data_IF_490476582420
#
_entry.id   IF_490476582420
#
_cell.length_a   1.000
_cell.length_b   1.000
_cell.length_c   1.000
_cell.angle_alpha   90.00
_cell.angle_beta   90.00
_cell.angle_gamma   90.00
#
_symmetry.space_group_name_H-M   'P 1'
#
loop_
_entity.id
_entity.type
_entity.pdbx_description
1 polymer ?
#
# COMPACT_ATOMS: atom_id res chain seq x y z
N UNK A 1 -0.17 -10.39 -1.08
CA UNK A 1 -0.13 -8.81 -0.57
C UNK A 1 -1.48 -8.57 -0.53
N UNK A 2 -2.74 -8.37 0.46
CA UNK A 2 -4.04 -7.48 0.83
C UNK A 2 -3.53 -5.41 1.15
N UNK A 3 -4.56 -5.31 0.91
CA UNK A 3 -4.72 -3.59 0.89
C UNK A 3 -6.09 -3.37 1.00
N UNK A 4 -6.43 -2.37 2.00
CA UNK A 4 -7.36 -1.83 1.67
C UNK A 4 -7.67 -0.33 2.53
N UNK A 5 -8.26 1.16 2.29
CA UNK A 5 -8.30 2.19 2.87
C UNK A 5 -9.88 2.60 3.03
N UNK A 6 -10.52 3.02 4.32
CA UNK A 6 -11.58 3.55 4.72
C UNK A 6 -11.84 4.87 5.55
N UNK A 7 -12.42 4.98 6.36
CA UNK A 7 -12.78 6.03 7.31
C UNK A 7 -14.04 5.27 8.50
N UNK A 8 -13.46 5.77 9.80
CA UNK A 8 -13.66 5.56 10.85
C UNK A 8 -15.33 6.91 11.18
N UNK A 9 -16.33 6.47 10.99
CA UNK A 9 -17.53 7.36 11.61
C UNK A 9 -18.03 7.34 12.89
N UNK A 10 -17.28 7.48 14.02
CA UNK A 10 -17.45 7.53 15.19
C UNK A 10 -16.53 7.78 16.26
N UNK A 11 -16.61 8.25 17.39
CA UNK A 11 -15.52 8.75 18.80
C UNK A 11 -14.69 6.95 18.55
N UNK A 12 -13.46 7.76 18.84
CA UNK A 12 -12.54 7.09 19.46
C UNK A 12 -11.75 5.69 18.76
N UNK A 13 -11.82 5.54 17.21
CA UNK A 13 -11.56 4.54 16.41
C UNK A 13 -10.35 3.94 16.95
N UNK A 14 -9.14 4.44 17.99
CA UNK A 14 -7.71 3.65 18.30
C UNK A 14 -8.33 2.80 19.62
N UNK A 15 -9.27 3.13 20.43
CA UNK A 15 -9.82 2.38 21.31
C UNK A 15 -10.99 1.07 21.32
N UNK A 16 -11.27 1.68 19.79
CA UNK A 16 -12.27 0.02 19.25
C UNK A 16 -11.51 -0.65 18.85
N UNK A 17 -9.93 -0.24 18.11
CA UNK A 17 -9.09 -1.49 17.79
C UNK A 17 -8.31 -2.05 18.72
N UNK A 18 -7.91 -1.06 19.31
CA UNK A 18 -6.93 -1.55 20.79
C UNK A 18 -7.97 -3.05 21.58
N UNK A 19 -8.97 -2.28 21.78
CA UNK A 19 -10.27 -3.54 22.81
C UNK A 19 -10.23 -4.49 22.00
N UNK A 20 -10.39 -4.77 20.56
CA UNK A 20 -10.80 -5.89 19.68
C UNK A 20 -9.51 -6.69 19.05
N UNK A 21 -8.25 -6.31 19.01
CA UNK A 21 -6.38 -6.68 19.31
C UNK A 21 -6.63 -7.63 20.28
N UNK A 22 -7.09 -6.96 22.01
CA UNK A 22 -7.18 -7.74 22.62
C UNK A 22 -7.62 -8.40 23.09
N UNK A 23 -9.20 -8.74 22.63
CA UNK A 23 -9.73 -9.76 22.38
C UNK A 23 -9.85 -10.99 21.46
N UNK A 24 -9.09 -10.34 20.17
CA UNK A 24 -8.45 -11.58 19.21
C UNK A 24 -7.35 -12.14 19.78
N UNK A 25 -6.28 -11.51 20.53
CA UNK A 25 -5.38 -12.25 21.14
C UNK A 25 -5.71 -13.44 22.60
N UNK A 26 -7.28 -12.56 23.08
CA UNK A 26 -7.30 -13.46 24.80
C UNK A 26 -7.79 -14.55 23.99
N UNK A 27 -8.71 -15.01 22.66
CA UNK A 27 -9.21 -15.68 21.73
C UNK A 27 -8.19 -16.61 20.84
N UNK A 28 -6.79 -16.42 21.11
CA UNK A 28 -5.98 -17.05 20.39
C UNK A 28 -5.72 -16.88 18.51
N UNK A 29 -6.65 -16.15 18.09
CA UNK A 29 -6.73 -15.74 16.74
C UNK A 29 -5.82 -15.36 16.73
N UNK A 30 -5.51 -13.95 17.07
CA UNK A 30 -4.21 -13.50 16.90
C UNK A 30 -2.60 -14.04 17.33
N UNK A 31 -1.72 -13.85 16.86
CA UNK A 31 -0.45 -14.11 17.55
C UNK A 31 0.44 -13.39 18.26
N UNK A 32 0.05 -12.45 18.26
CA UNK A 32 0.61 -11.05 18.78
C UNK A 32 0.03 -9.65 17.89
N UNK A 33 0.40 -8.68 18.75
CA UNK A 33 0.10 -7.19 18.28
C UNK A 33 0.82 -6.23 19.24
N UNK A 34 0.93 -5.27 18.56
CA UNK A 34 1.21 -3.96 19.12
C UNK A 34 0.61 -2.58 19.04
N UNK A 35 1.19 -1.63 19.47
CA UNK A 35 1.42 0.01 19.06
C UNK A 35 2.43 0.17 19.43
N UNK A 36 2.80 0.70 18.23
CA UNK A 36 4.47 1.76 18.01
C UNK A 36 3.89 2.33 18.26
N UNK A 37 5.19 3.08 19.49
CA UNK A 37 5.22 4.67 19.27
C UNK A 37 5.63 4.92 18.21
N UNK A 38 4.89 5.98 17.15
CA UNK A 38 5.67 6.36 16.05
C UNK A 38 6.45 7.73 16.77
N UNK A 39 7.41 7.79 16.10
CA UNK A 39 8.84 8.46 17.19
C UNK A 39 8.26 9.74 15.88
N UNK A 40 7.74 10.19 14.82
CA UNK A 40 7.46 11.15 14.07
C UNK A 40 6.09 11.81 14.32
N UNK A 41 6.33 12.85 14.62
CA UNK A 41 5.64 14.15 15.27
C UNK A 41 4.38 13.77 14.12
N UNK A 42 3.79 13.17 13.75
CA UNK A 42 2.29 12.62 12.49
C UNK A 42 1.17 12.67 13.48
N UNK A 43 1.22 12.81 14.82
CA UNK A 43 -0.06 12.30 15.51
C UNK A 43 -1.05 11.13 14.71
N UNK A 44 -0.46 10.56 14.07
CA UNK A 44 -1.26 9.17 13.51
C UNK A 44 -0.90 7.77 14.46
N UNK A 45 -2.00 6.81 14.97
CA UNK A 45 -2.34 6.18 15.64
C UNK A 45 -2.04 4.98 14.67
N UNK A 46 -1.13 3.85 15.04
CA UNK A 46 -0.28 2.82 14.14
C UNK A 46 -1.00 1.38 15.10
N UNK A 47 -0.95 0.47 14.44
CA UNK A 47 -1.45 -1.00 15.01
C UNK A 47 -0.27 -1.79 14.31
N UNK A 48 -0.02 -2.85 14.69
CA UNK A 48 0.75 -4.05 13.60
C UNK A 48 0.41 -5.48 14.41
N UNK A 49 -0.21 -6.49 13.60
CA UNK A 49 -0.47 -7.28 14.59
C UNK A 49 -0.08 -8.48 13.43
N UNK A 50 -0.20 -9.73 14.06
CA UNK A 50 0.37 -10.94 13.30
C UNK A 50 -0.47 -11.99 13.87
N UNK A 51 -0.33 -13.28 12.74
CA UNK A 51 -1.69 -14.46 13.15
C UNK A 51 -0.98 -15.22 11.69
N UNK A 52 -1.76 -16.17 12.08
CA UNK A 52 -1.55 -17.89 10.83
C UNK A 52 -2.64 -17.82 10.24
N UNK A 53 -2.83 -17.54 8.80
CA UNK A 53 -3.63 -17.41 8.33
C UNK A 53 -3.73 -19.42 7.65
N UNK A 54 -4.93 -19.87 7.06
CA UNK A 54 -5.41 -21.06 7.10
C UNK A 54 -3.92 -21.92 6.17
N UNK A 55 -3.73 -22.89 6.21
CA UNK A 55 -2.40 -23.53 6.28
C UNK A 55 -1.11 -23.30 6.90
N UNK A 56 -1.25 -22.33 8.11
CA UNK A 56 0.22 -22.25 8.58
C UNK A 56 0.69 -20.76 8.04
N UNK A 57 0.40 -20.03 7.15
CA UNK A 57 0.44 -18.98 6.20
C UNK A 57 0.98 -17.63 7.47
N UNK A 58 1.97 -17.40 8.03
CA UNK A 58 2.67 -16.20 8.41
C UNK A 58 1.60 -14.94 7.60
N UNK A 59 0.98 -14.30 8.97
CA UNK A 59 0.57 -12.79 7.90
C UNK A 59 0.75 -11.49 8.66
N UNK A 60 1.28 -10.75 8.65
CA UNK A 60 1.84 -9.46 9.49
C UNK A 60 1.27 -8.01 8.45
N UNK A 61 0.16 -7.56 9.79
CA UNK A 61 -0.14 -6.23 8.57
C UNK A 61 -0.25 -5.07 10.02
N UNK A 62 -0.56 -3.91 9.23
CA UNK A 62 0.10 -2.57 9.96
C UNK A 62 -1.62 -1.89 9.53
N UNK A 63 -2.32 -1.24 10.55
CA UNK A 63 -3.55 -0.53 10.44
C UNK A 63 -2.54 1.17 10.78
N UNK A 64 -3.18 1.43 9.76
CA UNK A 64 -2.74 3.14 10.38
C UNK A 64 -3.71 3.89 10.17
N UNK A 65 -3.97 4.74 11.22
CA UNK A 65 -5.04 5.84 11.36
C UNK A 65 -4.34 7.20 11.55
N UNK A 66 -5.26 7.83 10.15
CA UNK A 66 -4.58 9.57 10.14
C UNK A 66 -5.27 10.14 11.29
N UNK A 67 -4.45 11.31 11.45
CA UNK A 67 -5.12 12.28 12.54
C UNK A 67 -6.56 12.60 12.48
N UNK A 68 -7.64 13.10 13.25
CA UNK A 68 -8.96 13.14 13.05
C UNK A 68 -9.04 14.63 12.35
N UNK A 69 -9.85 14.54 11.51
CA UNK A 69 -9.92 15.98 10.65
C UNK A 69 -11.53 16.13 10.83
N UNK A 70 -11.41 17.45 10.69
CA UNK A 70 -13.13 18.05 10.98
C UNK A 70 -13.29 18.30 12.29
N UNK A 71 -15.20 18.55 12.53
CA UNK A 71 -15.65 18.92 13.86
C UNK A 71 -16.10 17.38 14.22
N UNK A 72 -16.50 16.77 13.31
CA UNK A 72 -16.93 15.13 13.24
C UNK A 72 -16.55 14.18 13.84
N UNK A 73 -14.79 13.98 14.03
CA UNK A 73 -13.75 12.92 14.67
C UNK A 73 -13.98 12.09 13.37
N UNK A 74 -13.91 12.19 12.33
CA UNK A 74 -13.92 11.56 11.46
C UNK A 74 -12.36 10.73 10.94
N UNK A 75 -12.03 9.99 11.24
CA UNK A 75 -10.54 9.33 10.66
C UNK A 75 -10.65 8.39 10.07
N UNK A 76 -9.86 8.91 9.00
CA UNK A 76 -9.21 7.81 7.83
C UNK A 76 -7.92 6.63 8.43
N UNK A 77 -8.76 5.54 7.78
CA UNK A 77 -7.65 4.59 8.03
C UNK A 77 -7.22 3.66 7.05
N UNK A 78 -5.67 2.87 6.98
CA UNK A 78 -5.36 2.97 5.53
C UNK A 78 -4.44 1.20 6.21
N UNK A 79 -4.78 0.13 5.75
CA UNK A 79 -4.57 -1.19 6.53
C UNK A 79 -3.84 -1.57 5.11
N UNK A 80 -2.37 -2.94 5.28
CA UNK A 80 -1.84 -3.15 4.76
C UNK A 80 -1.29 -4.69 5.13
N UNK A 81 -1.44 -5.45 4.44
CA UNK A 81 -1.22 -7.06 5.29
C UNK A 81 -0.50 -7.86 3.99
N UNK A 82 0.89 -8.48 4.46
CA UNK A 82 1.56 -9.21 3.91
C UNK A 82 1.42 -10.53 4.53
N UNK A 83 1.55 -11.30 3.35
CA UNK A 83 1.26 -13.23 3.50
C UNK A 83 2.75 -13.25 3.37
N UNK A 84 3.56 -14.29 4.06
CA UNK A 84 4.82 -15.09 3.03
C UNK A 84 4.41 -15.71 2.22
N UNK A 85 3.25 -15.71 1.82
CA UNK A 85 2.71 -16.53 0.20
C UNK A 85 1.82 -15.55 -0.29
N UNK A 86 1.90 -15.69 -1.62
CA UNK A 86 0.71 -15.57 -2.17
C UNK A 86 -1.06 -14.86 -1.95
N UNK A 87 -1.50 -14.15 -1.86
CA UNK A 87 -2.67 -14.06 -0.64
C UNK A 87 -3.82 -15.00 -1.69
N UNK A 88 -4.01 -16.03 -0.46
CA UNK A 88 -5.54 -16.77 -1.21
C UNK A 88 -6.86 -15.54 -0.91
N UNK A 89 -7.65 -15.16 -0.98
CA UNK A 89 -8.93 -14.38 -1.16
C UNK A 89 -9.79 -15.57 -0.49
N UNK A 90 -10.09 -16.37 0.23
CA UNK A 90 -10.26 -17.38 0.84
C UNK A 90 -10.21 -16.74 2.48
N UNK A 91 -9.00 -16.27 2.79
CA UNK A 91 -8.86 -16.06 3.99
C UNK A 91 -9.56 -14.80 4.55
N UNK A 92 -9.56 -14.90 6.14
CA UNK A 92 -10.15 -13.82 6.40
C UNK A 92 -9.80 -12.36 6.32
N UNK A 93 -10.31 -11.74 6.02
CA UNK A 93 -10.68 -10.69 5.59
C UNK A 93 -9.22 -9.68 6.47
N UNK A 94 -8.09 -9.31 6.38
CA UNK A 94 -7.35 -8.30 7.07
C UNK A 94 -8.45 -7.29 8.14
N UNK A 95 -9.39 -6.29 7.26
CA UNK A 95 -10.08 -5.56 8.37
C UNK A 95 -10.75 -6.06 9.45
N UNK A 96 -11.23 -7.00 9.33
CA UNK A 96 -11.62 -8.37 10.54
C UNK A 96 -10.51 -8.52 11.61
N UNK A 97 -9.64 -8.37 11.50
CA UNK A 97 -8.68 -9.02 12.33
C UNK A 97 -8.43 -7.35 13.66
N UNK A 98 -8.54 -6.40 12.62
CA UNK A 98 -8.19 -4.79 13.49
C UNK A 98 -9.43 -4.35 13.68
N UNK A 99 -10.93 -4.97 12.83
CA UNK A 99 -12.08 -3.72 13.46
C UNK A 99 -13.33 -4.87 13.71
N UNK A 100 -13.80 -4.37 14.81
CA UNK A 100 -14.92 -5.31 15.54
C UNK A 100 -16.25 -5.60 14.57
N UNK A 101 -16.73 -6.71 14.45
CA UNK A 101 -17.39 -7.04 13.21
C UNK A 101 -18.96 -7.27 14.19
N UNK A 102 -19.73 -6.51 13.14
CA UNK A 102 -21.30 -6.29 13.68
C UNK A 102 -21.72 -4.91 14.53
N UNK A 103 -23.06 -4.38 14.15
CA UNK A 103 -23.66 -3.55 14.19
C UNK A 103 -23.92 -3.06 16.10
N UNK A 104 -23.92 -4.17 16.66
CA UNK A 104 -24.19 -3.63 17.96
C UNK A 104 -23.15 -3.59 19.11
N UNK A 105 -21.85 -3.77 18.77
CA UNK A 105 -20.54 -2.99 19.32
C UNK A 105 -20.03 -1.45 19.40
N UNK A 106 -20.13 -0.69 20.26
CA UNK A 106 -19.41 0.79 19.94
C UNK A 106 -18.11 0.45 18.93
N UNK A 107 -18.31 1.18 18.17
CA UNK A 107 -17.00 1.26 16.78
C UNK A 107 -17.39 0.94 15.77
N UNK A 108 -18.88 1.08 15.34
CA UNK A 108 -19.81 -0.02 14.23
C UNK A 108 -19.60 0.99 13.09
N UNK A 109 -18.55 2.07 12.83
CA UNK A 109 -18.27 2.78 12.13
C UNK A 109 -17.35 2.83 10.91
N UNK A 110 -16.37 1.89 10.86
CA UNK A 110 -15.39 1.83 10.26
C UNK A 110 -15.78 1.33 9.07
N UNK A 111 -16.79 0.88 8.49
CA UNK A 111 -16.46 0.41 7.31
C UNK A 111 -16.89 1.01 5.56
N UNK A 112 -16.77 2.78 6.14
CA UNK A 112 -17.22 3.50 5.09
C UNK A 112 -15.32 3.76 4.10
N UNK A 113 -16.14 4.06 3.26
CA UNK A 113 -15.11 4.25 1.88
C UNK A 113 -14.75 5.19 1.98
N UNK A 114 -13.25 5.91 2.24
CA UNK A 114 -12.19 6.96 2.62
C UNK A 114 -12.85 8.66 1.55
N UNK A 115 -13.52 8.51 0.56
CA UNK A 115 -13.91 9.38 -0.17
C UNK A 115 -15.10 9.77 -0.47
N UNK A 116 -15.90 9.00 -0.86
CA UNK A 116 -17.30 9.08 -0.91
C UNK A 116 -18.43 8.85 0.49
N UNK A 117 -17.90 7.45 1.53
CA UNK A 117 -18.43 7.29 2.51
C UNK A 117 -19.35 6.08 2.08
N UNK A 118 -19.00 5.67 1.03
CA UNK A 118 -19.97 4.39 0.86
C UNK A 118 -19.63 3.58 2.01
N UNK A 119 -20.84 2.59 2.15
CA UNK A 119 -20.26 1.45 2.94
C UNK A 119 -19.51 0.23 2.24
N UNK A 120 -19.03 -0.01 2.96
CA UNK A 120 -17.83 -1.27 2.75
C UNK A 120 -18.60 -2.52 3.25
N UNK A 121 -18.95 -3.80 2.21
CA UNK A 121 -19.32 -5.02 2.49
C UNK A 121 -21.21 -4.71 2.98
N UNK A 122 -21.54 -3.71 1.96
CA UNK A 122 -23.26 -3.33 2.28
C UNK A 122 -23.61 -2.87 0.76
N UNK A 123 -25.09 -3.15 0.40
CA UNK A 123 -25.88 -2.39 -0.50
C UNK A 123 -25.63 -0.53 -0.83
N UNK A 124 -25.08 -0.35 -1.43
CA UNK A 124 -24.96 1.13 -2.11
C UNK A 124 -25.52 1.59 -3.07
N UNK A 125 -26.71 2.53 -3.16
CA UNK A 125 -28.23 2.62 -3.31
C UNK A 125 -27.20 4.48 -4.55
N UNK A 126 -27.32 4.18 -5.85
CA UNK A 126 -26.96 4.78 -6.85
C UNK A 126 -28.10 6.13 -6.41
N UNK A 127 -27.25 7.59 -6.34
CA UNK A 127 -27.89 8.95 -6.27
C UNK A 127 -29.37 8.87 -7.59
N UNK A 128 -30.29 9.70 -6.57
CA UNK A 128 -31.49 10.20 -7.81
C UNK A 128 -30.80 11.24 -8.36
N UNK A 129 -30.35 11.83 -7.67
CA UNK A 129 -29.41 13.14 -8.39
C UNK A 129 -28.08 13.35 -9.65
N UNK A 130 -28.70 14.18 -10.54
CA UNK A 130 -27.71 13.51 -11.73
C UNK A 130 -26.15 14.08 -11.55
N UNK A 131 -26.07 15.33 -10.77
CA UNK A 131 -24.66 15.78 -10.22
C UNK A 131 -23.76 14.58 -9.45
N UNK A 132 -24.80 14.35 -7.96
CA UNK A 132 -24.26 13.28 -6.99
C UNK A 132 -24.12 11.70 -7.94
N UNK A 133 -24.80 11.35 -8.94
CA UNK A 133 -24.34 9.89 -9.85
C UNK A 133 -22.92 10.36 -9.95
N UNK A 134 -22.97 11.10 -11.33
CA UNK A 134 -21.96 11.40 -11.90
C UNK A 134 -20.30 11.49 -11.10
N UNK A 135 -20.80 12.09 -9.67
CA UNK A 135 -19.41 12.66 -8.67
C UNK A 135 -19.21 10.97 -8.20
N UNK A 136 -20.40 10.38 -7.52
CA UNK A 136 -19.55 8.81 -7.23
C UNK A 136 -19.60 7.98 -8.58
N UNK A 137 -20.09 7.69 -9.63
CA UNK A 137 -19.47 6.84 -10.58
C UNK A 137 -17.71 7.06 -10.76
N UNK A 138 -17.86 8.73 -10.92
CA UNK A 138 -16.64 9.40 -11.66
C UNK A 138 -15.21 8.85 -10.09
N UNK A 139 -15.89 9.06 -9.43
CA UNK A 139 -14.98 8.51 -7.87
C UNK A 139 -14.50 7.15 -8.02
N UNK A 140 -15.68 6.07 -8.11
CA UNK A 140 -15.58 4.83 -8.31
C UNK A 140 -14.43 4.29 -9.27
N UNK A 141 -14.32 4.74 -10.50
CA UNK A 141 -13.65 4.54 -11.48
C UNK A 141 -12.11 4.95 -11.02
N UNK A 142 -12.13 6.10 -10.54
CA UNK A 142 -10.33 6.74 -10.34
C UNK A 142 -9.85 5.96 -9.01
N UNK A 143 -11.06 5.59 -8.04
CA UNK A 143 -10.74 4.84 -6.95
C UNK A 143 -9.50 3.42 -7.32
N UNK A 144 -8.41 3.51 -7.10
CA UNK A 144 -7.32 2.85 -7.10
C UNK A 144 -7.67 1.47 -5.61
N UNK A 145 -7.88 2.25 -4.29
CA UNK A 145 -8.41 1.14 -3.13
C UNK A 145 -9.45 0.02 -3.39
N UNK A 146 -10.34 0.26 -3.72
CA UNK A 146 -11.76 -0.27 -4.15
C UNK A 146 -11.96 -1.43 -4.99
N UNK A 147 -12.77 -2.40 -5.20
CA UNK A 147 -12.99 -3.29 -6.82
C UNK A 147 -14.08 -2.24 -6.58
N UNK A 148 -15.45 -1.42 -7.39
CA UNK A 148 -16.36 -0.84 -7.62
C UNK A 148 -17.04 -2.18 -8.38
N UNK A 149 -18.36 -2.27 -7.95
CA UNK A 149 -19.35 -2.91 -9.20
C UNK A 149 -20.69 -2.32 -8.95
N UNK A 150 -21.10 -2.11 -10.16
CA UNK A 150 -22.38 -1.55 -10.66
C UNK A 150 -23.82 -2.98 -11.15
N UNK A 151 -24.46 -3.13 -10.26
CA UNK A 151 -25.02 -3.53 -10.28
C UNK A 151 -26.91 -2.67 -10.93
N UNK A 152 -27.74 -3.31 -11.75
CA UNK A 152 -28.69 -3.06 -12.57
C UNK A 152 -29.78 -3.63 -11.35
N UNK A 153 -30.56 -2.82 -11.35
CA UNK A 153 -32.11 -3.61 -10.28
C UNK A 153 -32.91 -4.24 -10.97
N UNK A 154 -33.42 -3.78 -12.51
CA UNK A 154 -34.31 -4.73 -12.99
C UNK A 154 -34.11 -6.26 -13.31
N UNK A 155 -35.32 -6.54 -13.16
CA UNK A 155 -35.40 -8.12 -12.81
C UNK A 155 -35.39 -7.93 -11.29
N UNK A 156 -36.73 -8.25 -11.12
CA UNK A 156 -37.42 -8.23 -9.56
C UNK A 156 -36.13 -8.98 -8.35
N UNK A 157 -35.65 -8.23 -7.82
CA UNK A 157 -34.51 -9.05 -6.92
C UNK A 157 -35.59 -9.39 -6.00
N UNK A 158 -35.46 -11.29 -5.94
CA UNK A 158 -36.00 -12.23 -5.20
C UNK A 158 -35.31 -11.19 -3.72
N UNK A 159 -35.64 -12.22 -2.95
CA UNK A 159 -35.73 -12.22 -1.31
C UNK A 159 -33.83 -12.53 -1.17
N UNK A 160 -33.38 -13.13 -2.55
CA UNK A 160 -31.90 -13.37 -2.49
C UNK A 160 -31.09 -12.94 -3.20
N UNK A 161 -31.73 -11.94 -3.79
CA UNK A 161 -31.09 -10.25 -4.65
C UNK A 161 -31.00 -9.13 -4.06
N UNK A 162 -31.45 -9.14 -2.44
CA UNK A 162 -31.88 -7.77 -1.46
C UNK A 162 -30.12 -8.09 -1.02
N UNK A 163 -29.76 -9.10 -0.69
CA UNK A 163 -28.29 -9.11 0.31
C UNK A 163 -27.07 -8.45 -0.65
N UNK A 164 -26.62 -7.77 -0.22
CA UNK A 164 -25.14 -7.22 -1.15
C UNK A 164 -24.32 -8.47 -1.39
N UNK A 165 -23.98 -8.71 -2.64
CA UNK A 165 -23.26 -9.62 -3.40
C UNK A 165 -21.92 -9.75 -2.70
N UNK A 166 -21.42 -8.60 -1.73
CA UNK A 166 -20.30 -8.88 -1.09
C UNK A 166 -20.28 -9.82 0.27
N UNK A 167 -21.02 -9.97 0.49
CA UNK A 167 -21.24 -11.29 1.48
C UNK A 167 -21.23 -12.69 1.27
N UNK A 168 -21.39 -12.89 -0.38
CA UNK A 168 -20.84 -14.28 -1.28
C UNK A 168 -19.43 -14.03 -1.53
N UNK A 169 -19.08 -12.94 -1.42
CA UNK A 169 -17.83 -12.99 -2.27
C UNK A 169 -17.07 -14.17 -1.42
N UNK A 170 -15.64 -14.32 -1.25
CA UNK A 170 -14.74 -14.90 -0.54
C UNK A 170 -14.13 -13.55 0.22
N UNK A 171 -13.78 -14.41 1.68
CA UNK A 171 -13.61 -13.23 3.16
C UNK A 171 -12.71 -12.10 2.79
N UNK A 172 -11.52 -12.22 2.62
CA UNK A 172 -10.43 -11.60 1.71
C UNK A 172 -11.12 -9.97 0.88
N UNK A 173 -12.01 -10.62 0.43
CA UNK A 173 -12.82 -9.47 -0.64
C UNK A 173 -13.67 -8.56 0.01
N UNK A 174 -14.52 -9.09 0.90
CA UNK A 174 -16.09 -8.52 1.48
C UNK A 174 -15.05 -6.67 2.03
N UNK A 175 -13.90 -6.55 2.38
CA UNK A 175 -14.03 -5.02 2.81
C UNK A 175 -12.79 -4.51 1.86
N UNK A 176 -12.68 -4.61 -0.29
CA UNK A 176 -12.29 -4.54 -0.60
C UNK A 176 -13.06 -3.86 -2.04
N UNK A 177 -14.50 -4.62 -1.89
CA UNK A 177 -15.56 -4.55 -3.06
C UNK A 177 -16.60 -3.55 -2.36
N UNK A 178 -16.88 -2.43 -3.42
CA UNK A 178 -17.87 -1.88 -3.19
C UNK A 178 -19.10 -1.87 -4.33
N UNK A 179 -20.34 -2.40 -3.85
CA UNK A 179 -21.01 -2.53 -4.59
C UNK A 179 -22.22 -1.45 -4.76
N UNK A 180 -22.58 -0.91 -6.02
CA UNK A 180 -23.45 0.16 -6.22
C UNK A 180 -24.56 -0.36 -7.14
N UNK A 181 -25.63 -0.16 -6.72
CA UNK A 181 -27.12 -0.33 -7.64
C UNK A 181 -27.63 0.51 -8.23
N UNK A 182 -27.95 0.49 -9.18
CA UNK A 182 -28.83 0.81 -10.16
C UNK A 182 -29.95 1.37 -10.11
N UNK A 183 -30.84 1.81 -9.80
CA UNK A 183 -32.26 1.43 -9.57
C UNK A 183 -33.18 1.59 -11.63
N UNK A 184 -34.07 0.80 -11.66
CA UNK A 184 -34.29 0.27 -13.17
C UNK A 184 -34.33 1.33 -13.97
N UNK A 185 -35.05 2.78 -13.45
CA UNK A 185 -35.09 4.12 -14.11
C UNK A 185 -33.74 5.00 -14.73
N UNK A 186 -33.32 3.98 -13.89
CA UNK A 186 -31.52 4.77 -13.68
C UNK A 186 -30.64 4.71 -14.66
N UNK A 187 -30.80 3.56 -15.75
CA UNK A 187 -29.64 2.88 -16.12
C UNK A 187 -29.12 3.48 -17.55
N UNK A 188 -29.97 4.61 -18.29
CA UNK A 188 -29.39 5.38 -19.48
C UNK A 188 -28.36 6.16 -18.53
N UNK A 189 -28.71 7.17 -17.31
CA UNK A 189 -27.97 8.02 -16.84
C UNK A 189 -26.44 7.19 -16.10
N UNK A 190 -26.82 6.00 -15.75
CA UNK A 190 -25.60 5.38 -15.65
C UNK A 190 -24.61 5.44 -16.46
N UNK A 191 -25.28 4.50 -17.73
CA UNK A 191 -24.20 3.75 -18.66
C UNK A 191 -24.10 5.48 -19.74
N UNK A 192 -24.27 6.42 -19.25
CA UNK A 192 -23.94 7.75 -20.13
C UNK A 192 -22.73 8.09 -19.38
N UNK A 193 -22.94 7.99 -18.05
CA UNK A 193 -21.56 8.47 -17.15
C UNK A 193 -20.68 7.10 -17.51
N UNK A 194 -20.74 5.85 -17.39
CA UNK A 194 -20.07 4.80 -17.91
C UNK A 194 -19.18 4.63 -19.09
N UNK A 195 -19.73 5.16 -20.35
CA UNK A 195 -19.41 5.24 -21.47
C UNK A 195 -18.39 6.32 -21.75
N UNK A 196 -17.87 7.05 -20.91
CA UNK A 196 -16.77 8.10 -20.58
C UNK A 196 -15.62 6.92 -20.19
N UNK A 197 -15.83 5.75 -19.79
CA UNK A 197 -14.53 4.84 -19.53
C UNK A 197 -14.61 3.63 -19.93
N UNK A 198 -15.35 3.80 -21.03
CA UNK A 198 -15.42 2.70 -21.52
C UNK A 198 -15.96 1.20 -21.02
N UNK A 199 -17.23 1.08 -20.23
CA UNK A 199 -17.84 0.11 -19.24
C UNK A 199 -19.30 0.72 -19.60
N UNK A 200 -19.94 0.04 -19.97
CA UNK A 200 -21.48 -0.05 -19.44
C UNK A 200 -22.14 -1.74 -19.06
N UNK A 201 -23.17 -1.38 -18.51
CA UNK A 201 -23.98 -1.84 -17.20
C UNK A 201 -25.18 -2.59 -18.16
N UNK A 202 -25.19 -3.69 -18.47
CA UNK A 202 -26.29 -4.18 -18.86
C UNK A 202 -27.71 -4.21 -18.36
N UNK A 203 -28.84 -5.12 -19.31
CA UNK A 203 -30.16 -4.39 -18.13
C UNK A 203 -30.41 -5.56 -17.59
N UNK A 204 -29.89 -5.37 -15.79
CA UNK A 204 -30.32 -6.60 -14.93
C UNK A 204 -29.13 -7.25 -14.97
N UNK A 205 -28.16 -6.70 -15.42
CA UNK A 205 -27.12 -7.24 -15.33
C UNK A 205 -25.69 -6.76 -14.56
N UNK A 206 -24.84 -6.84 -14.28
CA UNK A 206 -23.38 -5.92 -13.44
C UNK A 206 -22.18 -5.46 -14.39
N UNK A 207 -21.40 -4.52 -14.27
CA UNK A 207 -20.07 -4.53 -14.76
C UNK A 207 -19.17 -4.46 -13.45
N UNK A 208 -17.89 -4.74 -13.60
CA UNK A 208 -17.06 -4.21 -12.59
C UNK A 208 -16.32 -3.56 -13.16
N UNK A 209 -16.20 -2.16 -12.81
CA UNK A 209 -15.39 -1.22 -13.41
C UNK A 209 -14.22 -0.71 -13.74
N UNK A 210 -13.27 -0.72 -15.10
CA UNK A 210 -11.84 -0.59 -15.22
C UNK A 210 -10.61 -0.53 -14.48
N UNK A 211 -11.10 0.55 -13.25
CA UNK A 211 -10.64 1.44 -12.91
C UNK A 211 -9.29 2.68 -13.73
N UNK A 212 -8.85 3.55 -13.14
CA UNK A 212 -8.11 4.80 -14.03
C UNK A 212 -6.91 5.41 -13.59
N UNK A 213 -5.58 4.31 -14.17
CA UNK A 213 -5.66 3.55 -15.30
C UNK A 213 -6.73 2.34 -15.60
N UNK A 214 -6.89 2.26 -16.38
CA UNK A 214 -7.63 0.68 -16.27
C UNK A 214 -6.49 -0.12 -16.19
N UNK A 215 -6.86 -1.71 -15.43
CA UNK A 215 -6.01 -2.22 -15.21
C UNK A 215 -5.36 -3.14 -16.50
N UNK A 216 -4.22 -3.52 -16.79
CA UNK A 216 -3.59 -4.75 -17.91
C UNK A 216 -4.81 -5.88 -17.75
N UNK A 217 -4.89 -6.05 -18.78
CA UNK A 217 -5.79 -6.79 -19.14
C UNK A 217 -6.88 -7.12 -19.19
N UNK A 218 -8.02 -5.96 -18.67
CA UNK A 218 -9.42 -5.45 -18.78
C UNK A 218 -9.40 -5.52 -20.32
N UNK A 219 -10.33 -6.56 -20.08
CA UNK A 219 -11.68 -6.34 -21.43
C UNK A 219 -13.02 -6.48 -20.92
N UNK A 220 -14.17 -4.97 -21.77
CA UNK A 220 -15.05 -4.65 -20.81
C UNK A 220 -16.04 -5.67 -20.81
N UNK A 221 -16.53 -6.16 -22.19
CA UNK A 221 -17.24 -7.51 -22.36
C UNK A 221 -16.96 -8.72 -21.23
N UNK A 222 -15.52 -9.04 -20.63
CA UNK A 222 -15.36 -10.08 -19.96
C UNK A 222 -15.86 -9.62 -18.41
N UNK A 223 -15.86 -8.60 -18.20
CA UNK A 223 -16.13 -7.69 -17.18
C UNK A 223 -17.35 -7.34 -17.11
N UNK A 224 -18.46 -7.79 -18.04
CA UNK A 224 -19.23 -6.94 -18.34
C UNK A 224 -20.95 -8.66 -18.00
N UNK A 225 -21.66 -8.60 -16.87
CA UNK A 225 -22.34 -9.66 -17.05
C UNK A 225 -23.88 -9.47 -17.22
N UNK A 226 -24.27 -9.95 -18.11
CA UNK A 226 -25.47 -9.70 -18.80
C UNK A 226 -26.94 -9.80 -17.86
N UNK A 227 -27.02 -10.97 -16.84
CA UNK A 227 -27.36 -11.24 -15.95
C UNK A 227 -27.37 -11.21 -14.74
N UNK A 228 -27.87 -11.06 -13.59
CA UNK A 228 -27.27 -11.25 -11.67
C UNK A 228 -28.42 -12.56 -11.23
N UNK A 229 -29.71 -12.02 -11.96
CA UNK A 229 -30.72 -12.26 -10.92
C UNK A 229 -31.72 -13.15 -11.64
N UNK A 230 -31.85 -14.02 -12.62
CA UNK A 230 -32.87 -14.19 -13.91
C UNK A 230 -33.71 -15.27 -13.00
N UNK A 231 -32.83 -15.99 -12.21
CA UNK A 231 -33.21 -17.98 -12.02
C UNK A 231 -32.93 -17.95 -10.37
N UNK A 232 -33.17 -16.75 -9.53
CA UNK A 232 -33.30 -17.09 -8.18
C UNK A 232 -31.93 -18.29 -8.01
N UNK A 233 -31.12 -19.02 -8.89
CA UNK A 233 -29.35 -18.90 -8.94
C UNK A 233 -28.32 -17.99 -8.48
N UNK A 234 -27.61 -18.03 -6.98
CA UNK A 234 -26.31 -17.64 -6.82
C UNK A 234 -26.12 -17.17 -8.06
N UNK A 235 -25.45 -16.05 -7.71
CA UNK A 235 -25.09 -14.77 -9.07
C UNK A 235 -23.62 -14.73 -9.16
N UNK A 236 -23.28 -16.08 -9.48
CA UNK A 236 -21.77 -16.75 -10.10
C UNK A 236 -20.97 -15.91 -10.37
N UNK A 237 -21.50 -15.70 -11.48
CA UNK A 237 -21.04 -15.12 -13.03
C UNK A 237 -20.41 -13.82 -12.74
N UNK A 238 -21.21 -13.08 -11.55
CA UNK A 238 -20.46 -11.70 -11.43
C UNK A 238 -19.60 -11.89 -10.58
N UNK A 239 -19.51 -13.18 -9.02
CA UNK A 239 -18.63 -13.01 -8.30
C UNK A 239 -17.14 -13.64 -8.80
N UNK A 240 -16.88 -14.46 -10.15
CA UNK A 240 -16.29 -15.00 -10.58
C UNK A 240 -15.91 -13.62 -11.25
N UNK A 241 -16.35 -13.23 -12.26
CA UNK A 241 -16.00 -11.19 -12.46
C UNK A 241 -14.88 -10.84 -11.62
N UNK A 242 -15.80 -10.70 -10.84
CA UNK A 242 -15.12 -9.66 -9.32
C UNK A 242 -13.83 -10.86 -9.11
N UNK A 243 -13.50 -11.87 -8.88
CA UNK A 243 -12.51 -12.93 -8.50
C UNK A 243 -11.18 -12.70 -9.56
N UNK A 244 -12.15 -12.73 -11.16
CA UNK A 244 -10.39 -12.35 -11.73
C UNK A 244 -10.24 -11.23 -12.06
N UNK A 245 -11.23 -10.09 -11.78
CA UNK A 245 -10.50 -8.86 -12.09
C UNK A 245 -9.26 -8.37 -10.94
N UNK A 246 -10.00 -9.23 -9.48
CA UNK A 246 -8.76 -8.72 -8.34
C UNK A 246 -7.49 -9.64 -8.58
N UNK A 247 -7.71 -10.46 -9.61
CA UNK A 247 -6.06 -11.54 -9.99
C UNK A 247 -5.67 -10.22 -10.87
N UNK A 248 -6.01 -9.60 -11.48
CA UNK A 248 -5.44 -8.69 -12.31
C UNK A 248 -3.79 -7.98 -11.84
N UNK A 249 -2.96 -8.44 -12.47
CA UNK A 249 -1.36 -7.12 -12.03
C UNK A 249 -1.67 -5.73 -11.78
N UNK A 250 -1.94 -5.33 -10.84
CA UNK A 250 -2.59 -3.52 -10.64
C UNK A 250 -1.89 -2.87 -10.30
N UNK A 251 -1.36 -2.11 -9.89
CA UNK A 251 -0.20 -1.17 -9.45
C UNK A 251 -0.79 -1.03 -8.18
N UNK A 252 0.28 -0.65 -7.24
CA UNK A 252 -0.08 -0.05 -5.98
C UNK A 252 -1.07 0.97 -6.20
N UNK A 253 -2.14 1.08 -5.12
CA UNK A 253 -2.66 2.42 -4.86
C UNK A 253 -2.25 3.58 -4.66
N UNK A 254 -2.92 4.64 -4.74
CA UNK A 254 -2.00 5.97 -3.84
C UNK A 254 -1.50 5.68 -2.88
N UNK A 255 -0.15 5.94 -2.13
CA UNK A 255 0.24 5.93 -0.78
C UNK A 255 0.73 4.15 -0.46
N UNK A 256 0.20 3.19 -1.01
CA UNK A 256 0.31 2.28 -0.69
C UNK A 256 1.82 1.51 -1.03
N UNK A 257 2.56 1.74 -1.98
CA UNK A 257 3.90 1.45 -1.83
C UNK A 257 4.56 2.37 -1.06
N UNK A 258 4.08 3.11 -0.90
CA UNK A 258 5.01 4.19 0.90
C UNK A 258 4.29 3.03 2.05
N UNK A 259 3.27 3.06 2.52
CA UNK A 259 2.71 2.03 3.62
C UNK A 259 3.25 0.31 3.52
N UNK A 260 3.53 -0.21 2.02
CA UNK A 260 4.17 -1.52 2.40
C UNK A 260 5.49 -1.46 2.42
N UNK A 261 6.06 -0.54 2.50
CA UNK A 261 7.85 -0.31 2.85
C UNK A 261 7.80 -0.12 4.09
N UNK A 262 7.05 1.02 4.57
CA UNK A 262 6.78 1.35 6.26
C UNK A 262 6.36 -0.01 6.60
N UNK A 263 5.55 -1.23 6.20
CA UNK A 263 5.09 -2.27 6.93
C UNK A 263 6.32 -3.05 6.50
N UNK A 264 7.40 -3.02 5.76
CA UNK A 264 8.85 -3.97 5.54
C UNK A 264 9.78 -3.58 6.42
N UNK A 265 10.00 -2.41 6.64
CA UNK A 265 10.97 -1.25 6.86
C UNK A 265 11.03 -1.54 8.33
N UNK A 266 9.97 -1.36 8.92
CA UNK A 266 9.63 -0.84 10.50
C UNK A 266 8.91 -1.71 11.16
N UNK A 267 8.87 -3.03 10.40
CA UNK A 267 7.83 -3.70 11.51
C UNK A 267 8.59 -4.55 12.91
N UNK A 268 7.77 -4.31 14.18
CA UNK A 268 8.31 -4.62 15.24
C UNK A 268 8.24 -6.12 15.55
N UNK A 269 6.90 -6.99 14.93
CA UNK A 269 6.86 -7.91 15.66
C UNK A 269 7.27 -9.10 15.00
N UNK A 270 8.65 -8.81 15.15
CA UNK A 270 9.45 -10.00 14.63
C UNK A 270 9.82 -11.17 16.06
N UNK A 271 9.73 -12.32 15.34
CA UNK A 271 9.85 -13.90 15.99
C UNK A 271 11.89 -13.49 16.98
N UNK A 272 12.32 -14.40 17.35
CA UNK A 272 13.35 -14.23 17.85
C UNK A 272 14.55 -14.93 16.87
N UNK A 273 13.73 -16.08 15.96
CA UNK A 273 14.46 -16.50 14.74
C UNK A 273 14.86 -16.03 13.94
N UNK A 274 13.74 -14.99 13.64
CA UNK A 274 14.11 -13.69 12.88
C UNK A 274 14.63 -12.44 12.88
N UNK A 275 14.86 -12.22 14.06
CA UNK A 275 15.61 -11.14 14.93
C UNK A 275 16.86 -11.81 14.74
N UNK A 276 17.42 -13.21 15.05
CA UNK A 276 18.36 -13.63 15.23
C UNK A 276 19.08 -13.41 13.44
N UNK A 277 17.83 -13.68 12.56
CA UNK A 277 18.49 -13.65 11.06
C UNK A 277 18.76 -12.09 10.50
N UNK A 278 18.24 -11.44 11.14
CA UNK A 278 18.63 -10.01 10.86
C UNK A 278 19.45 -9.44 11.52
N UNK A 279 19.87 -9.81 12.54
CA UNK A 279 21.45 -9.10 13.90
C UNK A 279 22.81 -9.93 13.16
N UNK A 280 22.46 -11.16 12.07
CA UNK A 280 23.66 -11.65 11.59
C UNK A 280 23.49 -11.32 10.23
N UNK A 281 22.82 -10.73 9.31
CA UNK A 281 22.73 -9.98 8.49
C UNK A 281 23.59 -8.48 8.48
N UNK A 282 22.74 -7.58 9.78
CA UNK A 282 23.60 -6.56 9.94
C UNK A 282 25.15 -6.63 10.89
N UNK A 283 25.37 -7.40 11.12
CA UNK A 283 26.80 -7.92 11.36
C UNK A 283 27.57 -8.22 10.33
N UNK A 284 27.29 -8.90 9.13
CA UNK A 284 27.77 -9.29 7.81
C UNK A 284 28.02 -8.16 6.94
N UNK A 285 26.73 -6.79 6.73
CA UNK A 285 27.08 -5.68 6.10
C UNK A 285 27.92 -5.01 6.71
N UNK A 286 28.05 -5.18 8.35
CA UNK A 286 29.15 -4.03 9.26
C UNK A 286 30.68 -4.58 9.21
N UNK A 287 30.84 -5.89 9.13
CA UNK A 287 31.94 -6.40 8.56
C UNK A 287 32.76 -5.48 7.16
N UNK A 288 31.93 -6.13 6.27
CA UNK A 288 32.07 -5.97 4.79
C UNK A 288 32.95 -4.65 4.88
N UNK A 289 31.35 -3.17 5.60
CA UNK A 289 31.73 -1.52 5.50
C UNK A 289 32.86 -1.87 6.42
N UNK A 290 33.42 -2.40 7.39
CA UNK A 290 34.97 -2.06 8.12
C UNK A 290 35.99 -2.20 7.18
N UNK A 291 35.72 -4.13 6.22
CA UNK A 291 37.04 -4.81 5.23
C UNK A 291 37.16 -2.96 4.21
N UNK A 292 35.91 -2.97 3.89
CA UNK A 292 35.99 -1.88 2.79
C UNK A 292 36.83 -0.44 2.92
N UNK A 293 36.43 -0.09 4.51
CA UNK A 293 37.12 1.14 4.93
C UNK A 293 38.55 1.09 4.76
N UNK A 294 39.26 -0.04 5.86
CA UNK A 294 40.41 -0.62 5.67
C UNK A 294 40.88 -0.42 4.99
N UNK A 295 40.87 -1.38 3.77
CA UNK A 295 41.64 -1.06 1.98
C UNK A 295 41.36 0.21 1.75
N UNK A 296 40.56 0.78 2.00
CA UNK A 296 40.55 2.38 1.40
C UNK A 296 41.98 3.53 2.22
N UNK A 297 41.91 2.72 3.23
CA UNK A 297 42.59 3.82 4.07
C UNK A 297 44.04 2.80 3.77
N UNK A 298 44.02 1.78 3.49
CA UNK A 298 45.73 1.52 3.05
C UNK A 298 46.18 1.70 1.78
N UNK A 299 45.18 1.57 0.81
CA UNK A 299 45.03 2.54 -0.32
C UNK A 299 45.95 4.30 -0.28
N UNK A 300 45.09 4.71 0.77
CA UNK A 300 45.69 6.23 1.23
C UNK A 300 46.77 6.23 1.29
N UNK A 301 46.93 5.07 2.74
CA UNK A 301 48.95 5.61 3.04
C UNK A 301 49.87 4.73 1.59
N UNK A 302 49.62 3.68 1.56
CA UNK A 302 50.47 3.53 -0.31
C UNK A 302 50.39 4.82 -1.39
N UNK A 303 49.26 5.66 -1.33
CA UNK A 303 49.19 6.66 -2.34
C UNK A 303 50.14 7.72 -1.38
N UNK A 304 50.39 7.94 -0.13
CA UNK A 304 51.21 8.79 0.90
C UNK A 304 52.39 8.56 0.76
N UNK A 305 52.87 7.18 1.00
CA UNK A 305 54.16 6.70 0.40
C UNK A 305 55.05 7.10 -0.34
N UNK A 306 54.19 6.39 -1.62
CA UNK A 306 54.57 6.92 -3.04
C UNK A 306 54.76 8.48 -3.31
N UNK A 307 54.12 8.87 -3.14
CA UNK A 307 54.23 10.28 -3.07
C UNK A 307 55.49 11.42 -2.33
N UNK A 308 55.49 10.71 -1.08
CA UNK A 308 56.89 11.10 -0.04
C UNK A 308 57.87 10.92 -1.13
N UNK A 309 58.12 9.20 -1.44
CA UNK A 309 59.15 8.85 -2.53
C UNK A 309 59.48 9.30 -3.21
N UNK A 310 58.15 10.18 -4.01
CA UNK A 310 58.56 10.72 -4.87
C UNK A 310 58.95 12.48 -4.80
N UNK A 311 58.88 12.97 -3.77
CA UNK A 311 58.95 13.70 -3.35
C UNK A 311 60.77 13.92 -3.29
N UNK A 312 60.99 12.75 -2.40
CA UNK A 312 62.35 12.89 -1.95
C UNK A 312 63.52 12.51 -3.59
N UNK A 313 62.82 11.61 -4.02
CA UNK A 313 63.65 11.84 -5.41
C UNK A 313 64.30 13.02 -6.29
N UNK A 314 63.13 14.01 -6.33
CA UNK A 314 63.11 15.06 -6.35
C UNK A 314 64.21 16.39 -5.35
N UNK A 315 64.35 16.38 -4.56
CA UNK A 315 65.18 16.70 -3.41
C UNK A 315 66.57 16.35 -3.61
N UNK A 316 66.60 14.79 -3.80
CA UNK A 316 68.18 14.69 -4.12
C UNK A 316 68.68 14.65 -5.68
N UNK A 317 67.96 14.87 -6.61
CA UNK A 317 68.13 15.58 -8.23
C UNK A 317 68.52 17.03 -7.61
N UNK A 318 67.65 17.50 -6.97
CA UNK A 318 67.80 19.27 -6.82
C UNK A 318 68.90 19.14 -5.93
N UNK A 319 69.56 18.76 -5.01
CA UNK A 319 70.53 18.41 -4.30
C UNK A 319 72.09 17.89 -4.88
N UNK A 320 72.10 17.07 -6.41
CA UNK A 320 72.72 16.53 -7.16
C UNK A 320 73.39 17.45 -7.89
N UNK A 321 72.54 18.50 -8.39
CA UNK A 321 72.99 19.97 -9.24
C UNK A 321 73.04 20.97 -8.29
N UNK A 322 74.44 21.86 -8.64
CA UNK A 322 74.26 23.12 -8.29
C UNK A 322 73.14 23.94 -8.27
N UNK A 323 72.47 24.65 -7.52
CA UNK A 323 71.22 25.22 -7.77
C UNK A 323 71.29 26.81 -8.55
N UNK A 324 70.60 27.20 -9.44
CA UNK A 324 70.11 28.26 -10.08
C UNK A 324 69.04 28.63 -9.03
N UNK A 325 68.07 29.48 -8.90
CA UNK A 325 67.11 30.36 -8.04
C UNK A 325 65.52 29.78 -8.37
N UNK A 326 65.09 29.40 -7.26
CA UNK A 326 63.70 29.65 -7.63
C UNK A 326 62.63 30.42 -8.45
N UNK A 327 62.18 29.75 -9.49
CA UNK A 327 61.20 30.75 -9.99
C UNK A 327 59.68 30.03 -9.71
N UNK A 328 59.01 30.96 -8.62
CA UNK A 328 57.93 31.00 -8.39
C UNK A 328 57.01 30.63 -9.48
N UNK A 329 55.93 29.87 -9.85
CA UNK A 329 55.02 30.01 -11.04
C UNK A 329 54.04 30.96 -10.24
N UNK A 330 53.44 31.83 -11.18
CA UNK A 330 52.07 32.89 -11.27
C UNK A 330 50.97 32.07 -11.19
N UNK A 331 49.84 32.94 -10.32
CA UNK A 331 48.69 32.84 -9.75
C UNK A 331 48.35 33.12 -11.19
N UNK A 332 47.41 31.81 -11.52
CA UNK A 332 46.12 31.44 -12.19
C UNK A 332 45.71 30.20 -12.73
N UNK A 333 43.84 29.98 -12.92
CA UNK A 333 43.11 30.14 -11.89
C UNK A 333 42.92 28.83 -11.10
N UNK A 334 42.11 29.60 -9.97
CA UNK A 334 41.92 28.13 -9.28
C UNK A 334 41.22 27.20 -9.74
N UNK A 335 41.50 26.00 -10.25
CA UNK A 335 41.51 24.64 -10.61
C UNK A 335 40.76 24.23 -9.01
N UNK A 336 39.17 23.75 -9.29
CA UNK A 336 38.49 22.88 -8.51
C UNK A 336 39.09 21.78 -7.78
N UNK A 337 38.95 21.85 -6.39
CA UNK A 337 39.30 20.86 -4.99
C UNK A 337 38.85 19.92 -5.66
N UNK A 338 39.99 18.67 -5.75
CA UNK A 338 39.29 17.05 -6.03
C UNK A 338 38.33 16.65 -5.06
N UNK A 339 38.44 17.21 -3.89
CA UNK A 339 37.19 16.81 -2.94
C UNK A 339 35.54 17.21 -3.65
N UNK A 340 35.49 18.06 -4.51
CA UNK A 340 34.36 18.38 -5.12
C UNK A 340 33.87 17.00 -6.20
N UNK A 341 34.52 16.84 -6.60
CA UNK A 341 34.80 15.65 -7.15
C UNK A 341 33.95 14.19 -7.13
N UNK A 342 34.69 14.00 -5.69
CA UNK A 342 34.39 13.23 -4.88
C UNK A 342 33.17 13.23 -4.08
N UNK A 343 32.39 14.44 -3.77
CA UNK A 343 31.34 14.45 -3.56
C UNK A 343 30.07 14.83 -4.38
N UNK A 344 30.30 15.19 -5.60
CA UNK A 344 29.33 14.46 -6.66
C UNK A 344 29.59 13.13 -7.03
N UNK A 345 30.08 12.39 -6.80
CA UNK A 345 30.20 11.05 -7.05
C UNK A 345 29.24 10.36 -5.98
N UNK A 346 29.27 10.92 -4.30
CA UNK A 346 28.55 10.46 -3.61
C UNK A 346 26.96 11.03 -3.86
N UNK A 347 26.35 12.60 -3.82
CA UNK A 347 25.89 12.75 -4.23
C UNK A 347 24.86 12.19 -5.33
N UNK A 348 25.76 11.38 -6.28
CA UNK A 348 25.02 10.65 -7.78
C UNK A 348 24.92 9.43 -7.32
N UNK A 349 25.77 8.77 -6.07
CA UNK A 349 25.01 7.67 -5.82
C UNK A 349 23.36 7.64 -4.35
N UNK A 350 23.48 8.76 -4.09
CA UNK A 350 22.44 8.99 -2.85
C UNK A 350 21.11 9.53 -4.12
N UNK A 351 21.26 10.09 -5.38
CA UNK A 351 20.32 10.39 -6.08
C UNK A 351 19.60 9.10 -7.02
N UNK A 352 20.75 7.52 -6.60
CA UNK A 352 20.31 6.33 -7.87
C UNK A 352 19.35 5.47 -6.87
N UNK A 353 18.95 5.95 -5.71
CA UNK A 353 17.99 5.44 -5.29
C UNK A 353 16.47 5.60 -5.25
N UNK A 354 16.02 6.00 -6.20
CA UNK A 354 14.77 6.22 -7.23
C UNK A 354 15.16 5.78 -8.03
N UNK A 355 14.32 4.91 -8.61
CA UNK A 355 13.80 4.37 -9.79
C UNK A 355 12.74 2.95 -9.52
#
# INVERSE_FOLDING_TARGET
MWCARGRHCGPAPADAVRRHLEKLEADSVLHSHTEPDDVDLSREHVFEARWLAPGEVTVRARLSLAPPRGAADEQQWTLIAEAEQPWDPRWPSPAAMFWPAGAEEPGTGWDHEAVTGLRLGDVNQLPEDDKELRRVLRHAVRDTWCVHVVVHEAMTPDERGRPALVRLLPEGLRHRVVEHRAAPQRLRAVNWVLDDYGARVPRGGAVVLPGSPAAPGYEAERFSVRSVFLDGNEPTEVLDAVRRFDALPRPLPEGGDQALTVLREQWHLMTMEEELVRARELVAMYAEALDAMTKSRDLYRDAAERANEALAVYREAAGAEGAPPVRRPGAGPAGLSPFQHLARGLERLKGGART
#
